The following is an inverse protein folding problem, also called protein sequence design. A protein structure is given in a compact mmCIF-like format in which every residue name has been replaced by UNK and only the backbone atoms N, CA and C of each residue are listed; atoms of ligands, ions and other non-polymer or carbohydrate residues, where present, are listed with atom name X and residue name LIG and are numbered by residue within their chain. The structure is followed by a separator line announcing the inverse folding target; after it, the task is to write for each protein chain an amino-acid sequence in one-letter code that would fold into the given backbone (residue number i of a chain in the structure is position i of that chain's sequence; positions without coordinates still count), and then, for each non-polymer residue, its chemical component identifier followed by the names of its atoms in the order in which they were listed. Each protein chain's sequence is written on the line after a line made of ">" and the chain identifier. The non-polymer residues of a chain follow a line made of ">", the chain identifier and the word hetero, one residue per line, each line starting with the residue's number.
data_IF_006147542734
#
_entry.id   IF_006147542734
#
_cell.length_a   1.000
_cell.length_b   1.000
_cell.length_c   1.000
_cell.angle_alpha   90.00
_cell.angle_beta   90.00
_cell.angle_gamma   90.00
#
_symmetry.space_group_name_H-M   'P 1'
#
loop_
_entity.id
_entity.type
_entity.pdbx_description
1 polymer ?
#
# COMPACT_ATOMS: atom_id res chain seq x y z
N UNK A 1 -11.92 45.22 4.49
CA UNK A 1 -10.78 44.45 4.75
C UNK A 1 -10.64 43.52 5.22
N UNK A 2 -10.45 43.73 7.14
CA UNK A 2 -9.94 42.96 8.40
C UNK A 2 -11.36 41.77 8.52
N UNK A 3 -12.28 41.81 8.26
CA UNK A 3 -13.52 40.85 8.08
C UNK A 3 -13.39 39.50 6.80
N UNK A 4 -12.81 40.28 5.90
CA UNK A 4 -12.37 39.26 4.52
C UNK A 4 -11.42 38.39 4.95
N UNK A 5 -10.26 39.02 5.05
CA UNK A 5 -9.38 38.24 5.81
C UNK A 5 -9.19 37.09 6.57
N UNK A 6 -10.21 37.53 7.81
CA UNK A 6 -10.50 36.32 8.75
C UNK A 6 -11.74 35.19 8.07
N UNK A 7 -12.92 35.74 7.46
CA UNK A 7 -13.41 34.48 6.37
C UNK A 7 -12.29 33.63 5.62
N UNK A 8 -11.34 34.59 4.85
CA UNK A 8 -10.41 33.79 3.91
C UNK A 8 -9.39 33.06 5.43
N UNK A 9 -9.09 33.31 5.83
CA UNK A 9 -8.26 32.14 7.03
C UNK A 9 -9.14 31.05 7.59
N UNK A 10 -10.76 31.64 8.01
CA UNK A 10 -11.60 30.56 8.36
C UNK A 10 -11.55 29.33 6.73
N UNK A 11 -11.49 29.79 6.06
CA UNK A 11 -11.59 29.02 5.07
C UNK A 11 -10.66 28.01 4.48
N UNK A 12 -9.36 28.74 4.57
CA UNK A 12 -8.25 27.59 4.74
C UNK A 12 -7.59 26.50 5.46
N UNK A 13 -7.67 27.51 6.80
CA UNK A 13 -8.15 26.48 7.93
C UNK A 13 -8.72 25.47 8.34
N UNK A 14 -10.31 25.50 7.45
CA UNK A 14 -11.46 24.45 7.43
C UNK A 14 -11.28 23.56 6.23
N UNK A 15 -10.67 23.91 5.11
CA UNK A 15 -10.07 23.54 3.73
C UNK A 15 -8.88 22.31 4.89
N UNK A 16 -8.39 22.42 5.36
CA UNK A 16 -7.14 21.92 5.42
C UNK A 16 -7.44 20.62 6.68
N UNK A 17 -8.20 21.33 7.31
CA UNK A 17 -9.04 20.38 8.79
C UNK A 17 -9.63 19.12 7.84
N UNK A 18 -10.50 19.56 6.92
CA UNK A 18 -11.47 18.35 6.16
C UNK A 18 -10.47 17.52 5.62
N UNK A 19 -9.40 17.86 4.70
CA UNK A 19 -8.31 17.56 3.97
C UNK A 19 -7.61 15.87 4.97
N UNK A 20 -6.74 16.90 6.11
CA UNK A 20 -6.20 15.87 6.89
C UNK A 20 -7.25 14.90 7.60
N UNK A 21 -8.51 15.34 8.08
CA UNK A 21 -9.64 14.41 8.66
C UNK A 21 -9.73 13.29 7.62
N UNK A 22 -10.09 13.97 6.19
CA UNK A 22 -10.59 13.11 5.01
C UNK A 22 -9.27 11.85 5.23
N UNK A 23 -7.78 12.09 5.11
CA UNK A 23 -6.92 11.07 5.13
C UNK A 23 -6.97 10.28 5.76
N UNK A 24 -6.97 10.64 7.00
CA UNK A 24 -7.32 9.68 8.38
C UNK A 24 -8.05 8.96 8.32
N UNK A 25 -9.41 9.43 7.65
CA UNK A 25 -10.70 8.13 7.57
C UNK A 25 -10.53 7.53 6.46
N UNK A 26 -9.31 7.92 5.15
CA UNK A 26 -8.95 7.10 3.96
C UNK A 26 -8.02 5.73 4.40
N UNK A 27 -6.88 6.34 5.45
CA UNK A 27 -5.82 5.44 6.02
C UNK A 27 -6.39 4.73 7.08
N UNK A 28 -7.60 5.22 7.78
CA UNK A 28 -8.06 3.59 8.57
C UNK A 28 -9.39 2.97 8.02
N UNK A 29 -9.79 2.66 6.86
CA UNK A 29 -10.55 2.23 6.04
C UNK A 29 -9.85 1.77 4.61
N UNK A 30 -10.12 2.65 3.65
CA UNK A 30 -9.30 2.08 2.18
C UNK A 30 -7.87 1.24 2.39
N UNK A 31 -7.40 1.94 3.31
CA UNK A 31 -5.82 1.38 3.45
C UNK A 31 -5.43 0.50 4.44
N UNK A 32 -6.66 -0.14 5.11
CA UNK A 32 -6.71 -0.94 6.11
C UNK A 32 -7.08 -1.93 5.90
N UNK A 33 -6.43 -3.39 5.82
CA UNK A 33 -7.09 -5.05 5.49
C UNK A 33 -7.69 -5.33 6.21
N UNK A 34 -7.62 -5.03 7.47
CA UNK A 34 -8.98 -5.66 8.63
C UNK A 34 -10.09 -4.98 8.32
N UNK A 35 -10.38 -3.68 7.66
CA UNK A 35 -11.43 -3.20 7.28
C UNK A 35 -12.05 -4.05 6.08
N UNK A 36 -11.70 -4.19 5.01
CA UNK A 36 -11.90 -5.26 3.96
C UNK A 36 -12.30 -6.56 4.21
N UNK A 37 -11.65 -6.90 5.24
CA UNK A 37 -11.71 -8.13 5.92
C UNK A 37 -13.23 -8.59 6.62
N UNK A 38 -13.25 -7.22 7.87
CA UNK A 38 -14.98 -6.40 8.03
C UNK A 38 -15.79 -6.63 6.76
N UNK A 39 -15.81 -5.72 5.38
CA UNK A 39 -17.01 -6.05 4.84
C UNK A 39 -16.79 -7.21 3.85
N UNK A 40 -16.42 -7.76 3.37
CA UNK A 40 -16.15 -9.26 2.40
C UNK A 40 -16.61 -10.35 3.29
N UNK A 41 -16.86 -10.25 4.74
CA UNK A 41 -17.16 -11.38 5.65
C UNK A 41 -18.87 -10.85 6.36
N UNK A 42 -19.29 -9.36 5.71
CA UNK A 42 -20.46 -9.13 6.12
C UNK A 42 -21.45 -10.03 4.87
N UNK A 43 -22.50 -10.12 5.65
CA UNK A 43 -23.66 -11.69 4.93
C UNK A 43 -23.80 -11.26 3.25
N UNK A 44 -24.12 -10.34 3.11
CA UNK A 44 -24.55 -9.57 1.78
C UNK A 44 -23.46 -9.27 0.93
N UNK A 45 -22.10 -9.58 1.26
CA UNK A 45 -20.79 -9.43 0.25
C UNK A 45 -20.97 -11.23 0.26
N UNK A 46 -20.67 -11.13 1.18
CA UNK A 46 -20.35 -13.25 1.10
C UNK A 46 -21.86 -14.17 0.31
N UNK A 47 -22.54 -13.20 0.25
CA UNK A 47 -23.12 -14.23 -0.48
C UNK A 47 -23.52 -14.03 -2.05
N UNK A 48 -22.85 -12.65 -2.38
CA UNK A 48 -22.69 -12.32 -3.33
C UNK A 48 -21.37 -13.05 -3.80
N UNK A 49 -20.48 -13.32 -3.08
CA UNK A 49 -19.59 -14.59 -3.38
C UNK A 49 -20.01 -15.57 -4.13
N UNK A 50 -20.44 -16.19 -3.10
CA UNK A 50 -20.92 -17.29 -3.50
C UNK A 50 -21.65 -17.71 -4.84
N UNK A 51 -22.69 -16.47 -4.66
CA UNK A 51 -23.16 -16.67 -6.05
C UNK A 51 -22.32 -16.15 -7.48
N UNK A 52 -21.29 -15.19 -7.18
CA UNK A 52 -20.31 -15.20 -8.23
C UNK A 52 -19.26 -16.43 -8.68
N UNK A 53 -18.92 -17.23 -7.35
CA UNK A 53 -18.32 -18.69 -7.28
C UNK A 53 -19.36 -19.46 -8.22
N UNK A 54 -20.49 -19.93 -8.09
CA UNK A 54 -21.47 -20.60 -8.48
C UNK A 54 -21.95 -20.31 -10.10
N UNK A 55 -21.46 -18.50 -10.26
CA UNK A 55 -22.17 -18.65 -11.76
C UNK A 55 -20.38 -18.72 -12.75
N UNK A 56 -19.34 -18.29 -11.94
CA UNK A 56 -17.98 -19.06 -12.53
C UNK A 56 -18.12 -20.38 -12.92
N UNK A 57 -18.32 -20.79 -11.97
CA UNK A 57 -18.48 -22.56 -12.42
C UNK A 57 -19.30 -22.89 -13.15
N UNK A 58 -20.67 -22.43 -13.43
CA UNK A 58 -21.51 -22.70 -14.49
C UNK A 58 -21.16 -22.49 -16.12
N UNK A 59 -19.93 -21.47 -15.91
CA UNK A 59 -19.13 -21.20 -16.83
C UNK A 59 -18.04 -21.65 -16.97
N UNK A 60 -17.64 -23.19 -16.33
CA UNK A 60 -16.49 -23.62 -16.47
C UNK A 60 -15.13 -22.90 -15.79
N UNK A 61 -15.47 -22.52 -14.74
CA UNK A 61 -14.17 -21.61 -14.24
C UNK A 61 -14.81 -21.99 -12.67
N UNK A 62 -14.36 -23.15 -12.09
CA UNK A 62 -14.45 -23.72 -10.51
C UNK A 62 -13.53 -22.87 -9.71
N UNK A 63 -13.58 -22.33 -8.90
CA UNK A 63 -13.45 -21.64 -7.93
C UNK A 63 -14.18 -21.66 -6.69
N UNK A 64 -14.25 -22.29 -5.94
CA UNK A 64 -14.80 -22.18 -4.69
C UNK A 64 -14.88 -21.01 -3.63
N UNK A 65 -15.89 -20.62 -2.88
CA UNK A 65 -16.27 -19.31 -2.35
C UNK A 65 -15.50 -18.54 -1.04
N UNK A 66 -14.82 -19.97 -0.52
CA UNK A 66 -13.53 -19.54 0.23
C UNK A 66 -12.42 -19.33 -0.26
N UNK A 67 -11.84 -19.95 -1.37
CA UNK A 67 -10.39 -19.73 -2.40
C UNK A 67 -10.87 -17.98 -3.28
N UNK A 68 -12.37 -17.44 -3.62
CA UNK A 68 -12.52 -16.90 -4.18
C UNK A 68 -12.21 -15.56 -3.34
N UNK A 69 -13.16 -15.39 -2.32
CA UNK A 69 -12.75 -14.82 -1.26
C UNK A 69 -11.42 -14.38 -0.41
N UNK A 70 -10.35 -15.23 -0.50
CA UNK A 70 -8.90 -15.88 0.36
C UNK A 70 -7.76 -15.32 -1.09
N UNK A 71 -8.13 -14.95 -2.38
CA UNK A 71 -7.96 -14.82 -3.40
C UNK A 71 -7.98 -12.83 -3.15
N UNK A 72 -9.23 -12.41 -3.06
CA UNK A 72 -9.90 -11.20 -3.05
C UNK A 72 -9.13 -10.30 -1.87
N UNK A 73 -8.86 -10.80 -0.68
CA UNK A 73 -8.44 -10.81 0.21
C UNK A 73 -7.02 -10.33 0.04
N UNK A 74 -6.30 -11.24 -0.40
CA UNK A 74 -4.83 -10.93 -0.80
C UNK A 74 -4.60 -10.14 -1.58
N UNK A 75 -5.11 -10.15 -2.46
CA UNK A 75 -5.22 -9.00 -3.68
C UNK A 75 -5.30 -7.79 -3.06
N UNK A 76 -6.20 -7.50 -2.39
CA UNK A 76 -6.14 -6.18 -1.40
C UNK A 76 -5.08 -5.84 -0.71
N UNK A 77 -5.04 -6.95 -0.19
CA UNK A 77 -3.86 -6.79 1.20
C UNK A 77 -2.52 -6.48 0.24
N UNK A 78 -2.52 -6.58 -1.13
CA UNK A 78 -1.43 -6.40 -1.82
C UNK A 78 -1.05 -5.16 -2.41
N UNK A 79 -1.87 -4.59 -2.65
CA UNK A 79 -2.72 -3.18 -3.33
C UNK A 79 -2.38 -2.28 -2.14
N UNK A 80 -2.79 -2.39 -1.02
CA UNK A 80 -2.53 -1.58 -0.06
C UNK A 80 -1.01 -1.61 0.26
N UNK A 81 -0.41 -2.66 0.57
CA UNK A 81 1.17 -2.64 0.66
C UNK A 81 1.78 -2.32 -0.37
N UNK A 82 1.36 -2.05 -1.20
CA UNK A 82 2.00 -1.32 -2.89
C UNK A 82 1.74 -0.45 -2.30
N UNK A 83 0.44 0.91 -2.28
CA UNK A 83 0.29 2.12 -2.10
C UNK A 83 1.17 2.76 -0.47
N UNK A 84 1.14 1.66 0.23
CA UNK A 84 1.63 2.21 1.54
C UNK A 84 3.27 2.11 1.72
N UNK A 85 3.97 1.13 1.06
CA UNK A 85 5.12 0.57 0.99
C UNK A 85 5.51 0.56 -0.33
N UNK A 86 5.44 0.66 -1.13
CA UNK A 86 5.87 0.11 -2.64
C UNK A 86 6.55 -1.44 -2.37
N UNK A 87 5.36 -2.04 -2.27
CA UNK A 87 5.95 -3.40 -1.64
C UNK A 87 4.66 -4.49 -2.75
N UNK A 88 5.48 -4.74 -4.03
CA UNK A 88 4.91 -4.73 -5.24
C UNK A 88 4.58 -6.81 -5.04
N UNK A 89 4.69 -7.18 -3.54
CA UNK A 89 4.69 -8.43 -3.14
C UNK A 89 3.33 -9.04 -3.60
N UNK A 90 2.69 -9.50 -4.82
CA UNK A 90 1.75 -9.95 -4.55
C UNK A 90 1.30 -11.64 -4.01
N UNK A 91 0.53 -12.02 -3.35
CA UNK A 91 0.05 -13.44 -3.55
C UNK A 91 -0.18 -13.50 -4.92
N UNK A 92 -0.16 -14.85 -5.41
CA UNK A 92 -0.74 -15.77 -6.68
C UNK A 92 -2.16 -16.04 -5.94
N UNK A 93 -2.95 -15.48 -7.49
CA UNK A 93 -4.48 -16.07 -7.76
C UNK A 93 -4.12 -17.72 -7.54
N UNK A 94 -4.66 -18.50 -7.05
CA UNK A 94 -4.77 -19.84 -6.59
C UNK A 94 -6.46 -20.26 -7.30
N UNK A 95 -6.54 -21.27 -8.03
CA UNK A 95 -7.79 -21.83 -8.99
C UNK A 95 -7.09 -23.17 -8.27
N UNK A 96 -8.47 -23.68 -8.54
CA UNK A 96 -8.41 -24.95 -8.06
C UNK A 96 -8.37 -26.20 -8.81
N UNK A 97 -7.22 -27.02 -8.32
CA UNK A 97 -6.63 -28.16 -8.68
C UNK A 97 -7.43 -28.69 -9.88
N UNK A 98 -8.90 -29.57 -9.32
CA UNK A 98 -9.84 -30.05 -10.56
C UNK A 98 -9.94 -30.31 -11.73
N UNK A 99 -9.18 -29.38 -12.45
CA UNK A 99 -10.21 -28.40 -13.50
C UNK A 99 -8.86 -27.79 -14.28
N UNK A 100 -8.00 -27.82 -13.70
CA UNK A 100 -6.83 -26.60 -14.31
C UNK A 100 -6.99 -27.01 -16.63
N UNK A 101 -7.19 -27.84 -16.33
CA UNK A 101 -6.84 -27.70 -17.84
C UNK A 101 -7.82 -27.52 -18.87
N UNK A 102 -8.56 -27.45 -18.06
CA UNK A 102 -10.82 -26.66 -18.73
C UNK A 102 -10.28 -25.08 -18.99
N UNK A 103 -10.11 -24.45 -17.96
CA UNK A 103 -9.62 -22.89 -17.81
C UNK A 103 -8.53 -22.91 -18.80
N UNK A 104 -7.53 -23.82 -18.98
CA UNK A 104 -6.35 -23.66 -19.70
C UNK A 104 -6.81 -23.69 -21.61
N UNK A 105 -7.99 -24.80 -21.63
CA UNK A 105 -8.40 -24.72 -22.79
C UNK A 105 -8.81 -23.61 -23.33
N UNK A 106 -10.13 -23.07 -22.58
CA UNK A 106 -10.74 -21.73 -22.68
C UNK A 106 -10.16 -19.94 -22.73
N UNK A 107 -9.11 -20.17 -22.45
CA UNK A 107 -8.39 -19.03 -22.03
C UNK A 107 -7.29 -19.23 -23.43
N UNK A 108 -6.85 -20.36 -23.57
CA UNK A 108 -6.13 -20.61 -25.35
C UNK A 108 -7.36 -20.77 -26.76
N UNK A 109 -8.49 -21.17 -26.46
CA UNK A 109 -9.42 -20.37 -27.58
C UNK A 109 -9.38 -19.53 -27.60
N UNK A 110 -8.64 -18.31 -27.49
CA UNK A 110 -8.95 -17.20 -28.44
C UNK A 110 -7.61 -16.61 -28.70
N UNK A 111 -6.19 -17.52 -28.38
CA UNK A 111 -4.92 -17.05 -28.52
C UNK A 111 -4.26 -17.89 -28.75
N UNK A 112 -4.50 -18.26 -30.38
CA UNK A 112 -4.29 -19.72 -30.91
C UNK A 112 -2.47 -19.98 -31.44
N UNK A 113 -1.90 -19.06 -31.65
CA UNK A 113 -0.55 -19.01 -31.81
C UNK A 113 0.96 -19.03 -31.56
N UNK A 114 0.26 -18.29 -29.87
CA UNK A 114 1.55 -18.03 -29.23
C UNK A 114 1.91 -18.45 -27.58
N UNK A 115 1.07 -19.39 -27.18
CA UNK A 115 0.87 -19.53 -25.86
C UNK A 115 1.08 -21.01 -25.43
N UNK A 116 1.96 -21.29 -26.03
CA UNK A 116 1.91 -22.84 -25.79
C UNK A 116 3.05 -23.05 -24.68
N UNK A 117 3.37 -22.74 -23.87
CA UNK A 117 4.44 -22.43 -23.18
C UNK A 117 4.59 -21.85 -21.36
N UNK A 118 2.82 -21.12 -21.47
CA UNK A 118 2.30 -20.77 -19.33
C UNK A 118 2.82 -21.86 -18.93
N UNK A 119 3.34 -21.44 -17.77
CA UNK A 119 3.82 -22.60 -16.64
C UNK A 119 2.22 -21.97 -15.62
N UNK A 120 2.04 -23.27 -15.20
CA UNK A 120 1.23 -23.55 -13.88
C UNK A 120 0.27 -22.63 -13.65
N UNK A 121 -1.24 -22.50 -14.48
CA UNK A 121 -1.97 -21.64 -14.70
C UNK A 121 -2.80 -21.55 -13.17
N UNK A 122 -2.38 -22.91 -12.37
CA UNK A 122 -2.69 -22.69 -10.98
C UNK A 122 -2.64 -21.38 -10.09
N UNK A 123 -1.80 -20.77 -10.53
CA UNK A 123 -0.96 -20.03 -9.52
C UNK A 123 -0.91 -18.40 -10.50
N UNK A 124 -1.55 -17.73 -10.91
CA UNK A 124 -1.54 -16.18 -11.43
C UNK A 124 -0.80 -15.01 -10.76
N UNK A 125 0.05 -15.02 -10.97
CA UNK A 125 0.87 -13.40 -10.42
C UNK A 125 0.22 -12.33 -11.06
N UNK A 126 -0.61 -11.27 -9.87
CA UNK A 126 -1.73 -10.41 -10.55
C UNK A 126 -0.35 -9.23 -11.81
N UNK A 127 0.60 -9.41 -11.79
CA UNK A 127 1.65 -8.62 -12.35
C UNK A 127 1.35 -9.17 -14.38
N UNK A 128 0.46 -10.50 -14.11
CA UNK A 128 0.10 -11.38 -15.47
C UNK A 128 -0.90 -10.68 -16.06
N UNK A 129 -1.85 -10.40 -15.72
CA UNK A 129 -3.25 -9.91 -16.06
C UNK A 129 -3.27 -8.97 -17.44
N UNK A 130 -2.27 -8.38 -17.33
CA UNK A 130 -1.93 -7.76 -18.63
C UNK A 130 -1.80 -8.92 -20.26
N UNK A 131 -0.94 -9.72 -19.60
CA UNK A 131 -0.89 -10.42 -20.22
C UNK A 131 -1.79 -11.32 -21.18
N UNK A 132 -2.89 -11.62 -20.08
CA UNK A 132 -4.44 -12.54 -20.53
C UNK A 132 -4.86 -11.83 -20.91
N UNK A 133 -5.61 -10.43 -20.84
CA UNK A 133 -6.28 -9.53 -20.37
C UNK A 133 -5.83 -8.06 -21.38
N UNK A 134 -5.94 -7.80 -22.36
CA UNK A 134 -5.30 -6.41 -23.00
C UNK A 134 -6.08 -5.52 -22.16
N UNK A 135 -5.26 -4.53 -22.76
CA UNK A 135 -6.11 -2.98 -21.81
C UNK A 135 -5.80 -3.13 -20.16
N UNK A 136 -6.04 -4.49 -19.73
CA UNK A 136 -5.82 -4.39 -18.32
C UNK A 136 -4.50 -3.74 -17.48
N UNK A 137 -3.41 -3.45 -18.45
CA UNK A 137 -2.11 -2.66 -17.65
C UNK A 137 -2.88 -1.01 -17.69
N UNK A 138 -3.61 -0.56 -17.49
CA UNK A 138 -4.64 1.15 -17.38
C UNK A 138 -4.55 0.70 -15.52
N UNK A 139 -4.53 -0.42 -15.00
CA UNK A 139 -4.88 -0.69 -13.62
C UNK A 139 -3.57 -0.47 -12.95
N UNK A 140 -2.54 -0.85 -13.77
CA UNK A 140 -1.07 -0.18 -12.66
C UNK A 140 -0.80 1.10 -12.87
N UNK A 141 -1.34 1.67 -14.09
CA UNK A 141 -1.17 3.11 -14.15
C UNK A 141 -2.03 3.69 -13.15
N UNK A 142 -3.21 3.49 -12.64
CA UNK A 142 -4.35 3.90 -11.78
C UNK A 142 -3.84 3.25 -10.35
N UNK A 143 -2.95 2.55 -10.01
CA UNK A 143 -2.35 2.01 -9.11
C UNK A 143 -1.55 2.94 -8.77
N UNK A 144 -0.21 3.12 -9.34
CA UNK A 144 0.79 4.26 -9.05
C UNK A 144 -0.02 5.66 -9.42
N UNK A 145 -1.00 5.84 -9.92
CA UNK A 145 -1.25 6.98 -8.97
C UNK A 145 -1.53 7.44 -7.89
N UNK A 146 -2.50 6.44 -7.63
CA UNK A 146 -2.95 6.12 -6.41
C UNK A 146 -1.92 6.46 -5.35
N UNK A 147 -0.99 5.38 -5.46
CA UNK A 147 0.28 5.47 -4.54
C UNK A 147 1.11 6.74 -4.46
N UNK A 148 1.25 7.79 -5.70
CA UNK A 148 2.07 8.85 -5.65
C UNK A 148 1.46 9.63 -5.01
N UNK A 149 -0.16 10.13 -5.17
CA UNK A 149 -1.45 10.75 -4.96
C UNK A 149 -1.31 10.24 -2.89
N UNK A 150 -0.80 9.29 -2.45
CA UNK A 150 -0.91 8.82 -0.98
C UNK A 150 0.19 9.64 -0.20
N UNK A 151 1.53 9.36 -1.11
CA UNK A 151 2.57 9.35 -0.77
C UNK A 151 2.93 11.24 -0.34
N UNK A 152 2.05 11.97 -1.46
CA UNK A 152 2.34 12.95 -1.60
C UNK A 152 1.17 13.74 -0.35
N UNK A 153 0.24 13.01 -0.08
CA UNK A 153 -0.71 13.08 1.62
C UNK A 153 -0.29 13.04 2.59
N UNK A 154 0.52 12.12 2.30
CA UNK A 154 1.17 11.50 3.31
C UNK A 154 2.07 12.63 4.36
N UNK A 155 2.92 13.19 3.32
CA UNK A 155 3.85 14.52 3.49
C UNK A 155 3.49 15.46 3.83
N UNK A 156 2.20 16.14 2.86
CA UNK A 156 1.79 17.19 2.92
C UNK A 156 1.09 17.24 4.33
N UNK A 157 -0.07 16.06 4.94
CA UNK A 157 -0.56 16.57 6.06
C UNK A 157 -0.22 16.83 7.14
N UNK A 158 1.08 16.18 7.56
CA UNK A 158 2.10 17.19 8.73
C UNK A 158 2.13 18.65 8.75
N UNK A 159 2.33 19.33 7.39
CA UNK A 159 2.46 20.39 7.22
C UNK A 159 1.44 21.52 6.82
N UNK A 160 0.37 20.73 7.03
CA UNK A 160 -0.64 21.63 6.80
C UNK A 160 -1.08 21.72 8.32
N UNK A 161 -0.80 20.50 9.18
CA UNK A 161 -1.25 20.74 10.42
C UNK A 161 -0.22 21.88 11.35
N UNK A 162 0.97 21.81 10.83
CA UNK A 162 1.50 22.66 11.42
C UNK A 162 1.33 24.45 10.85
N UNK A 163 1.05 24.20 9.73
CA UNK A 163 0.29 25.82 8.90
C UNK A 163 -0.56 26.14 9.97
N UNK A 164 -1.85 24.94 9.87
CA UNK A 164 -3.19 25.37 10.80
C UNK A 164 -2.58 25.84 12.53
N UNK A 165 -1.84 25.21 12.92
CA UNK A 165 -0.99 25.30 14.52
C UNK A 165 -0.66 26.81 14.17
N UNK A 166 0.10 26.94 13.27
CA UNK A 166 0.88 28.76 13.39
C UNK A 166 -0.27 29.70 12.87
N UNK A 167 -1.06 29.74 11.99
CA UNK A 167 -1.94 30.42 11.69
C UNK A 167 -2.94 30.75 13.12
N UNK A 168 -3.42 29.62 13.76
CA UNK A 168 -4.09 30.18 14.95
C UNK A 168 -3.19 30.33 16.16
N UNK A 169 -2.11 30.54 16.49
CA UNK A 169 -1.14 31.04 17.22
C UNK A 169 -0.74 32.29 16.96
N UNK A 170 -1.28 32.91 15.84
CA UNK A 170 -0.81 34.23 15.03
C UNK A 170 -2.10 35.25 15.52
N UNK A 171 -3.26 34.82 15.36
CA UNK A 171 -4.17 35.43 15.68
C UNK A 171 -4.95 35.74 16.85
N UNK A 172 -5.38 37.16 17.12
CA UNK A 172 -5.49 37.68 18.29
C UNK A 172 -6.53 36.86 19.05
N UNK A 173 -7.53 36.03 18.52
CA UNK A 173 -8.44 35.49 19.41
C UNK A 173 -8.28 33.74 19.04
N UNK A 174 -7.59 33.24 19.30
CA UNK A 174 -7.35 31.83 18.39
C UNK A 174 -8.93 30.92 18.83
N UNK A 175 -9.01 31.41 20.56
CA UNK A 175 -10.43 29.97 20.61
C UNK A 175 -11.62 30.41 19.98
N UNK A 176 -11.65 31.39 19.28
CA UNK A 176 -12.96 32.06 18.52
C UNK A 176 -13.16 31.34 16.86
N UNK A 177 -11.42 31.39 16.67
CA UNK A 177 -11.44 30.65 15.05
C UNK A 177 -11.34 30.08 15.06
N UNK A 178 -10.85 29.16 15.86
CA UNK A 178 -10.92 27.39 16.16
C UNK A 178 -12.05 26.95 16.17
N UNK A 179 -12.92 27.38 17.35
CA UNK A 179 -14.21 26.84 17.41
C UNK A 179 -15.30 26.77 15.75
N UNK A 180 -15.25 28.03 15.40
CA UNK A 180 -15.93 28.32 14.06
C UNK A 180 -15.06 27.23 12.93
N UNK A 181 -14.15 27.24 12.65
CA UNK A 181 -13.38 26.18 11.64
C UNK A 181 -13.61 25.15 12.02
N UNK A 182 -13.48 24.28 12.86
CA UNK A 182 -13.99 22.93 13.79
C UNK A 182 -15.09 22.85 13.24
N UNK A 183 -16.20 23.59 13.45
CA UNK A 183 -17.60 23.83 13.42
C UNK A 183 -17.95 23.66 12.05
N UNK A 184 -17.39 24.20 11.40
CA UNK A 184 -17.37 24.53 9.70
C UNK A 184 -16.86 23.38 8.80
N UNK A 185 -15.46 22.26 9.60
CA UNK A 185 -15.00 21.17 9.16
C UNK A 185 -15.84 20.07 9.33
N UNK A 186 -16.39 20.14 10.72
CA UNK A 186 -17.27 18.79 11.20
C UNK A 186 -18.32 19.19 9.75
N UNK A 187 -19.50 20.30 9.86
CA UNK A 187 -20.20 20.04 8.76
C UNK A 187 -20.28 19.69 7.23
N UNK A 188 -19.39 19.80 6.73
CA UNK A 188 -17.96 19.47 5.72
C UNK A 188 -17.66 18.47 5.56
N UNK A 189 -17.72 17.41 6.14
CA UNK A 189 -17.06 16.17 6.68
C UNK A 189 -18.36 15.08 7.05
N UNK A 190 -19.82 15.26 7.54
CA UNK A 190 -20.97 15.01 7.63
C UNK A 190 -21.48 15.14 6.18
N UNK A 191 -21.27 16.12 5.13
CA UNK A 191 -21.86 16.33 4.13
C UNK A 191 -20.98 15.42 3.04
N UNK A 192 -19.96 15.29 3.49
CA UNK A 192 -19.05 14.89 2.41
C UNK A 192 -19.55 12.84 2.66
N UNK A 193 -19.84 12.96 3.79
CA UNK A 193 -20.19 11.34 3.83
C UNK A 193 -21.72 11.19 3.66
N UNK A 194 -22.62 12.33 3.85
CA UNK A 194 -23.83 12.14 3.04
C UNK A 194 -23.78 12.13 1.98
N UNK A 195 -22.92 12.76 0.98
CA UNK A 195 -22.39 12.90 -0.48
C UNK A 195 -21.95 11.34 -0.79
N UNK A 196 -21.75 10.91 -0.71
CA UNK A 196 -21.17 9.30 -0.77
C UNK A 196 -22.15 8.55 -0.38
N UNK A 197 -23.01 8.62 0.40
CA UNK A 197 -24.00 7.47 0.70
C UNK A 197 -25.01 8.08 -0.34
N UNK A 198 -25.26 8.88 -1.10
CA UNK A 198 -26.32 9.69 -2.20
C UNK A 198 -26.01 9.23 -3.15
N UNK A 199 -24.67 9.38 -3.71
CA UNK A 199 -24.36 9.15 -5.21
C UNK A 199 -23.49 7.79 -5.22
N UNK A 200 -23.65 7.01 -4.32
CA UNK A 200 -23.22 5.41 -4.35
C UNK A 200 -23.61 4.59 -5.26
N UNK A 201 -25.11 4.77 -5.81
CA UNK A 201 -25.66 4.24 -6.99
C UNK A 201 -25.00 4.72 -8.42
N UNK A 202 -25.24 6.32 -8.39
CA UNK A 202 -24.69 7.03 -9.65
C UNK A 202 -23.60 6.56 -10.09
N UNK A 203 -22.36 6.67 -8.78
CA UNK A 203 -21.31 6.46 -9.38
C UNK A 203 -20.50 4.88 -9.19
N UNK A 204 -21.62 3.88 -8.70
CA UNK A 204 -21.23 2.94 -8.94
C UNK A 204 -21.78 2.07 -10.12
N UNK A 205 -23.06 3.06 -10.67
CA UNK A 205 -23.38 2.14 -12.01
C UNK A 205 -22.62 3.02 -13.46
N UNK A 206 -21.92 3.79 -13.33
CA UNK A 206 -21.07 4.35 -13.80
C UNK A 206 -19.32 3.84 -14.39
N UNK A 207 -19.02 3.57 -12.80
CA UNK A 207 -17.70 2.79 -13.34
C UNK A 207 -17.92 1.03 -13.67
N UNK A 208 -18.72 0.16 -13.73
CA UNK A 208 -18.68 -0.81 -13.07
C UNK A 208 -19.74 -1.58 -14.52
N UNK A 209 -20.76 -0.82 -15.37
CA UNK A 209 -21.78 -1.01 -16.16
C UNK A 209 -20.38 -1.06 -17.55
N UNK A 210 -19.62 -0.32 -17.62
CA UNK A 210 -18.72 -0.25 -18.49
C UNK A 210 -17.69 -1.40 -18.85
N UNK A 211 -17.49 -1.97 -18.16
CA UNK A 211 -16.92 -3.43 -18.02
C UNK A 211 -17.46 -4.72 -18.43
N UNK A 212 -18.61 -5.01 -17.63
CA UNK A 212 -19.39 -6.42 -18.18
C UNK A 212 -20.43 -6.28 -17.02
N UNK A 213 -21.60 -6.74 -17.55
CA UNK A 213 -23.09 -6.66 -16.74
C UNK A 213 -22.86 -8.00 -15.54
N UNK A 214 -22.00 -8.73 -15.83
CA UNK A 214 -21.55 -9.96 -14.68
C UNK A 214 -20.72 -9.24 -13.25
N UNK A 215 -19.55 -8.34 -13.72
CA UNK A 215 -19.07 -7.95 -12.72
C UNK A 215 -19.47 -6.64 -11.78
N UNK A 216 -21.08 -6.44 -12.20
CA UNK A 216 -21.52 -5.96 -11.53
C UNK A 216 -22.34 -6.58 -10.31
N UNK A 217 -22.40 -7.81 -10.63
CA UNK A 217 -23.07 -8.58 -9.69
C UNK A 217 -22.57 -8.65 -8.50
N UNK A 218 -21.05 -9.08 -8.49
CA UNK A 218 -20.25 -8.60 -7.61
C UNK A 218 -19.28 -7.78 -6.98
N UNK A 219 -18.90 -7.35 -7.67
CA UNK A 219 -18.62 -5.13 -7.27
C UNK A 219 -19.70 -4.29 -6.96
N UNK A 220 -21.00 -4.40 -7.28
CA UNK A 220 -21.89 -3.59 -6.63
C UNK A 220 -22.11 -3.90 -4.82
N UNK A 221 -21.78 -5.10 -4.75
CA UNK A 221 -22.85 -5.48 -2.44
C UNK A 221 -21.14 -4.97 -2.33
N UNK A 222 -20.23 -5.10 -2.68
CA UNK A 222 -19.07 -5.09 -2.07
C UNK A 222 -18.86 -3.39 -1.85
N UNK A 223 -19.06 -2.71 -3.08
CA UNK A 223 -19.21 -1.34 -2.88
C UNK A 223 -19.52 -0.51 -2.18
N UNK A 224 -21.29 -1.10 -2.26
CA UNK A 224 -22.03 -0.19 -1.52
C UNK A 224 -21.99 -0.44 -0.02
N UNK A 225 -21.03 -1.63 0.39
CA UNK A 225 -21.07 -1.79 2.04
C UNK A 225 -19.77 -0.65 2.00
N UNK A 226 -18.50 -1.07 1.23
CA UNK A 226 -17.51 0.25 1.35
C UNK A 226 -18.07 1.26 1.77
N UNK A 227 -18.87 1.72 0.64
CA UNK A 227 -19.98 3.44 0.83
C UNK A 227 -20.45 3.35 2.02
N UNK A 228 -21.24 2.60 2.46
CA UNK A 228 -21.49 2.74 3.63
C UNK A 228 -20.77 3.03 4.84
N UNK A 229 -19.85 1.94 5.12
CA UNK A 229 -18.75 1.90 5.78
C UNK A 229 -18.21 3.27 6.16
N UNK A 230 -17.58 4.19 4.91
CA UNK A 230 -16.78 5.16 4.89
C UNK A 230 -17.90 6.19 5.22
N UNK A 231 -19.02 6.27 4.53
CA UNK A 231 -19.60 7.83 4.92
C UNK A 231 -19.77 7.27 6.27
N UNK A 232 -20.12 6.24 6.95
CA UNK A 232 -20.27 6.46 8.81
C UNK A 232 -19.25 7.04 9.57
N UNK A 233 -17.54 6.61 9.03
CA UNK A 233 -16.79 7.13 9.33
C UNK A 233 -16.46 8.71 9.47
N UNK A 234 -16.43 9.54 8.29
CA UNK A 234 -16.98 10.53 8.15
C UNK A 234 -18.04 11.54 8.67
N UNK A 235 -18.78 10.88 8.96
CA UNK A 235 -20.45 10.91 10.02
C UNK A 235 -19.54 11.43 11.61
N UNK A 236 -18.94 10.33 12.00
CA UNK A 236 -18.55 10.15 13.42
C UNK A 236 -17.46 11.38 13.36
N UNK A 237 -16.52 11.29 12.70
CA UNK A 237 -15.52 11.58 13.21
C UNK A 237 -15.80 13.57 12.78
N UNK A 238 -17.20 13.39 11.97
CA UNK A 238 -17.74 15.16 11.69
C UNK A 238 -18.48 15.43 13.33
N UNK A 239 -18.83 14.30 13.94
CA UNK A 239 -19.43 14.41 15.47
C UNK A 239 -18.57 14.70 16.28
N UNK A 240 -17.43 13.82 16.43
CA UNK A 240 -15.97 14.34 17.03
C UNK A 240 -15.71 15.79 17.33
N UNK A 241 -15.63 16.01 15.97
CA UNK A 241 -14.94 17.15 15.94
C UNK A 241 -16.48 18.60 16.39
N UNK A 242 -17.43 18.27 15.74
CA UNK A 242 -18.41 18.95 16.68
C UNK A 242 -18.26 19.33 17.88
N UNK A 243 -18.45 18.03 18.83
CA UNK A 243 -18.00 17.91 20.22
C UNK A 243 -16.99 18.57 20.92
N UNK A 244 -15.92 18.68 20.20
CA UNK A 244 -14.35 19.33 20.43
C UNK A 244 -14.81 20.54 20.43
N UNK A 245 -15.37 21.23 19.56
CA UNK A 245 -15.63 22.21 19.33
C UNK A 245 -16.45 23.05 20.44
N UNK A 246 -17.60 22.05 20.78
CA UNK A 246 -17.79 22.50 21.97
C UNK A 246 -17.48 22.45 23.53
N UNK A 247 -16.69 21.23 23.60
CA UNK A 247 -15.56 21.60 24.97
C UNK A 247 -14.53 23.07 24.60
N UNK A 248 -14.21 23.07 23.18
CA UNK A 248 -13.41 24.66 23.37
C UNK A 248 -14.38 25.68 23.52
N UNK A 249 -15.30 25.75 23.34
CA UNK A 249 -16.70 26.92 24.09
C UNK A 249 -16.42 27.13 25.51
N UNK A 250 -16.40 26.14 26.29
CA UNK A 250 -16.18 26.59 27.92
C UNK A 250 -15.37 27.33 28.33
N UNK A 251 -15.75 28.31 29.23
CA UNK A 251 -14.95 29.36 29.52
C UNK A 251 -13.54 29.31 29.92
N UNK A 252 -13.47 28.07 30.24
CA UNK A 252 -11.76 27.86 30.85
C UNK A 252 -10.86 27.49 29.64
N UNK A 253 -11.36 26.37 29.20
CA UNK A 253 -10.67 26.41 27.41
C UNK A 253 -9.99 27.57 26.80
N UNK A 254 -11.53 28.34 26.57
CA UNK A 254 -11.56 29.89 25.72
C UNK A 254 -10.79 30.89 26.52
N UNK A 255 -11.01 30.72 27.48
CA UNK A 255 -9.62 32.19 28.60
C UNK A 255 -8.45 31.57 28.70
N UNK A 256 -8.13 29.85 28.58
CA UNK A 256 -6.70 29.47 28.42
C UNK A 256 -6.03 29.77 26.84
N UNK A 257 -6.90 29.53 26.11
CA UNK A 257 -6.20 29.85 24.60
C UNK A 257 -6.19 30.79 24.07
N UNK A 258 -6.93 31.85 24.75
CA UNK A 258 -6.89 33.24 24.64
C UNK A 258 -5.89 34.19 24.96
N UNK A 259 -5.38 33.28 26.44
CA UNK A 259 -4.27 33.76 27.29
C UNK A 259 -2.72 33.39 26.43
N UNK A 260 -2.82 32.49 25.75
CA UNK A 260 -1.77 32.04 25.04
C UNK A 260 -0.51 33.51 24.60
N UNK A 261 0.01 33.88 24.96
CA UNK A 261 1.45 35.03 24.94
C UNK A 261 2.03 34.65 23.10
N UNK A 262 1.86 35.75 22.78
CA UNK A 262 2.96 35.73 21.42
C UNK A 262 4.15 35.38 21.74
N UNK A 263 5.20 35.46 22.78
CA UNK A 263 6.11 35.05 23.36
C UNK A 263 6.16 33.14 23.58
N UNK A 264 5.20 32.90 23.65
CA UNK A 264 5.28 30.68 23.85
C UNK A 264 4.70 30.04 22.20
N UNK A 265 4.19 31.19 21.46
CA UNK A 265 3.38 30.92 20.37
C UNK A 265 5.25 30.71 19.54
N UNK A 266 5.77 31.94 19.66
CA UNK A 266 6.82 32.29 18.74
C UNK A 266 8.05 30.77 19.08
N UNK A 267 7.96 30.94 20.88
CA UNK A 267 9.13 30.12 21.31
C UNK A 267 8.86 28.48 20.22
N UNK A 268 7.40 27.94 20.46
CA UNK A 268 6.79 26.79 19.53
C UNK A 268 6.95 26.79 18.69
N UNK A 269 6.77 27.57 17.72
CA UNK A 269 7.50 27.86 16.37
C UNK A 269 8.83 27.87 15.98
N UNK A 270 9.51 28.36 17.08
CA UNK A 270 11.22 28.41 17.13
C UNK A 270 11.40 26.76 17.02
N UNK A 271 11.30 26.20 18.12
CA UNK A 271 11.15 24.87 18.15
C UNK A 271 10.69 24.04 17.45
N UNK A 272 9.73 23.49 16.64
CA UNK A 272 8.96 23.28 15.49
C UNK A 272 9.81 23.36 14.51
N UNK A 273 10.27 24.78 13.82
CA UNK A 273 11.16 24.78 13.06
C UNK A 273 12.73 24.28 13.03
N UNK A 274 13.62 23.96 14.59
CA UNK A 274 14.60 23.65 14.70
C UNK A 274 14.19 22.42 14.30
N UNK A 275 12.95 21.62 14.95
CA UNK A 275 12.65 20.13 14.59
C UNK A 275 13.15 19.84 13.18
N UNK A 276 12.11 20.55 12.57
CA UNK A 276 12.28 20.46 11.01
C UNK A 276 13.67 20.48 10.32
N UNK A 277 14.51 21.57 10.83
CA UNK A 277 15.92 21.70 10.30
C UNK A 277 16.59 20.51 10.87
N UNK A 278 16.57 19.51 12.16
CA UNK A 278 17.18 18.60 12.59
C UNK A 278 17.03 17.83 11.70
N UNK A 279 15.89 17.41 11.19
CA UNK A 279 15.24 16.18 10.57
C UNK A 279 14.77 16.54 9.33
N UNK A 280 15.54 17.68 8.44
CA UNK A 280 15.31 18.35 7.17
C UNK A 280 15.74 17.38 6.34
N UNK A 281 16.90 16.71 6.40
CA UNK A 281 17.71 15.52 5.79
C UNK A 281 16.08 14.28 5.28
N UNK A 282 15.73 13.63 6.21
CA UNK A 282 14.97 12.58 6.17
C UNK A 282 13.58 13.46 5.85
N UNK A 283 12.80 14.26 6.24
CA UNK A 283 11.77 15.41 5.33
C UNK A 283 12.23 16.24 4.01
N UNK A 284 13.10 15.95 3.55
CA UNK A 284 13.69 16.40 2.32
C UNK A 284 14.16 15.46 1.33
N UNK A 285 14.63 14.03 2.05
CA UNK A 285 14.81 12.85 0.80
C UNK A 285 13.69 12.55 1.03
N UNK A 286 12.78 12.06 1.91
CA UNK A 286 11.18 11.94 1.76
C UNK A 286 10.29 12.69 0.42
N UNK A 287 10.59 13.81 0.62
CA UNK A 287 9.75 14.70 -0.28
C UNK A 287 10.22 14.54 -1.68
N UNK A 288 12.07 14.98 -1.57
CA UNK A 288 12.42 14.88 -3.67
C UNK A 288 12.47 13.24 -3.78
N UNK A 289 12.86 12.64 -3.13
CA UNK A 289 12.27 11.14 -3.37
C UNK A 289 10.53 11.01 -3.76
N UNK A 290 10.35 11.07 -3.31
CA UNK A 290 8.54 11.02 -3.61
C UNK A 290 8.02 11.79 -4.58
N UNK A 291 8.70 13.40 -4.65
CA UNK A 291 8.34 13.95 -6.27
C UNK A 291 9.27 13.60 -7.15
N UNK A 292 10.42 12.99 -7.13
CA UNK A 292 11.25 12.50 -8.30
C UNK A 292 10.62 11.05 -8.34
N UNK A 293 10.22 10.49 -7.99
CA UNK A 293 9.64 9.20 -7.92
C UNK A 293 8.26 9.31 -8.65
N UNK A 294 7.51 10.79 -8.26
CA UNK A 294 6.34 11.09 -8.93
C UNK A 294 7.07 11.47 -10.62
N UNK A 295 7.69 12.10 -10.82
CA UNK A 295 8.42 12.99 -12.54
C UNK A 295 8.91 11.52 -13.01
N UNK A 296 9.50 10.74 -12.69
CA UNK A 296 9.77 9.33 -13.23
C UNK A 296 8.68 8.79 -12.96
N UNK A 297 7.89 8.41 -14.16
CA UNK A 297 6.87 7.64 -13.94
C UNK A 297 7.89 6.35 -14.43
N UNK A 298 8.59 6.28 -13.22
CA UNK A 298 8.29 4.40 -13.36
C UNK A 298 7.18 3.65 -14.10
N UNK A 299 7.06 3.19 -15.18
CA UNK A 299 5.96 2.48 -15.95
C UNK A 299 6.16 1.10 -14.88
N UNK A 300 5.38 0.68 -14.22
CA UNK A 300 5.11 -0.67 -13.60
C UNK A 300 5.52 -1.64 -14.92
N UNK A 301 6.53 -1.71 -15.60
CA UNK A 301 6.43 -3.13 -16.58
C UNK A 301 5.47 -3.61 -16.62
N UNK A 302 4.47 -3.80 -16.73
CA UNK A 302 3.23 -5.47 -17.16
C UNK A 302 3.97 -6.00 -18.40
N UNK A 303 3.60 -7.19 -17.50
CA UNK A 303 3.77 -8.13 -19.19
C UNK A 303 2.87 -7.99 -20.61
N UNK A 304 3.17 -7.57 -21.46
CA UNK A 304 2.52 -7.46 -22.41
C UNK A 304 2.19 -8.58 -23.06
N UNK A 305 1.12 -8.49 -24.15
CA UNK A 305 0.51 -9.94 -24.99
C UNK A 305 1.54 -10.00 -26.32
N UNK A 306 3.16 -8.80 -26.43
CA UNK A 306 3.80 -8.73 -27.31
C UNK A 306 4.96 -9.16 -26.37
N UNK A 307 5.36 -9.37 -25.29
CA UNK A 307 6.13 -9.88 -24.98
C UNK A 307 6.07 -11.16 -24.90
N UNK A 308 7.10 -11.81 -26.06
CA UNK A 308 7.84 -12.92 -25.96
C UNK A 308 8.40 -13.51 -24.68
N UNK A 309 7.51 -14.78 -24.55
CA UNK A 309 7.93 -16.00 -23.52
C UNK A 309 7.98 -15.45 -21.70
N UNK A 310 6.61 -15.57 -21.43
CA UNK A 310 6.88 -15.78 -20.02
C UNK A 310 7.55 -16.73 -19.43
N UNK A 311 8.08 -16.29 -18.03
CA UNK A 311 9.19 -17.05 -17.50
C UNK A 311 8.99 -16.84 -16.31
N UNK A 312 8.29 -18.04 -15.77
CA UNK A 312 8.29 -18.67 -14.31
C UNK A 312 9.61 -18.80 -13.43
N UNK A 313 10.25 -18.20 -12.55
CA UNK A 313 11.12 -18.22 -11.94
C UNK A 313 11.33 -18.55 -10.11
N UNK A 314 11.42 -19.58 -9.90
CA UNK A 314 11.37 -19.89 -8.52
C UNK A 314 12.59 -20.19 -7.60
N UNK A 315 13.20 -18.75 -7.07
CA UNK A 315 13.92 -18.70 -5.93
C UNK A 315 13.50 -19.38 -4.38
N UNK A 316 14.60 -20.46 -4.19
CA UNK A 316 14.22 -20.90 -3.24
C UNK A 316 15.59 -20.82 -1.94
N UNK A 317 15.35 -19.72 -0.60
CA UNK A 317 16.21 -19.09 0.25
C UNK A 317 16.12 -20.66 0.91
N UNK A 318 17.44 -21.16 1.57
CA UNK A 318 17.66 -21.96 2.30
C UNK A 318 18.96 -21.94 3.39
N UNK A 319 18.95 -22.28 4.42
CA UNK A 319 20.11 -21.99 5.34
C UNK A 319 21.44 -22.93 4.87
N UNK A 320 22.28 -22.63 4.85
CA UNK A 320 23.36 -22.87 4.32
C UNK A 320 23.86 -24.34 4.99
N UNK A 321 23.96 -24.49 6.23
CA UNK A 321 24.48 -25.40 7.18
C UNK A 321 23.14 -26.10 7.21
N UNK A 322 21.91 -26.12 6.98
CA UNK A 322 20.65 -27.01 7.61
C UNK A 322 20.15 -27.34 6.45
N UNK A 323 20.05 -26.59 5.64
CA UNK A 323 19.49 -26.66 4.39
C UNK A 323 17.62 -25.87 4.68
N UNK A 324 17.16 -25.46 5.77
CA UNK A 324 16.08 -24.99 6.11
C UNK A 324 15.66 -24.50 5.60
N UNK A 325 14.24 -24.10 4.58
CA UNK A 325 13.60 -23.25 4.37
C UNK A 325 13.87 -21.81 5.20
N UNK A 326 14.06 -20.72 4.38
CA UNK A 326 13.94 -19.41 4.83
C UNK A 326 12.72 -18.57 4.56
N UNK A 327 12.17 -18.39 5.60
CA UNK A 327 10.42 -17.15 5.08
C UNK A 327 10.82 -15.98 5.23
N UNK A 328 10.16 -15.20 4.28
CA UNK A 328 9.66 -13.50 4.76
C UNK A 328 10.44 -12.96 4.56
N UNK A 329 11.49 -13.04 3.93
CA UNK A 329 12.73 -12.39 3.15
C UNK A 329 11.83 -11.91 1.70
N UNK A 330 12.22 -10.55 1.15
CA UNK A 330 11.34 -10.13 0.16
C UNK A 330 12.84 -10.08 -0.57
N UNK A 331 12.68 -10.76 -1.53
CA UNK A 331 13.51 -10.82 -2.82
C UNK A 331 12.95 -9.67 -4.14
N UNK A 332 14.19 -9.14 -4.59
CA UNK A 332 13.72 -7.80 -5.81
C UNK A 332 14.37 -8.68 -7.10
N UNK A 333 14.17 -8.75 -8.00
CA UNK A 333 14.24 -8.88 -9.31
C UNK A 333 13.45 -7.47 -10.69
N UNK A 334 15.24 -6.67 -10.32
CA UNK A 334 15.01 -5.89 -11.88
C UNK A 334 16.00 -6.10 -12.83
N UNK A 335 14.85 -5.67 -14.15
CA UNK A 335 15.61 -6.25 -15.53
C UNK A 335 16.60 -5.25 -15.40
N UNK A 336 18.09 -5.43 -15.95
CA UNK A 336 18.98 -4.60 -16.11
C UNK A 336 19.52 -4.40 -18.14
N UNK A 337 18.67 -5.17 -18.64
CA UNK A 337 18.63 -4.81 -20.15
C UNK A 337 18.53 -3.94 -21.11
N UNK A 338 17.23 -3.22 -19.78
CA UNK A 338 16.36 -1.88 -20.48
C UNK A 338 16.59 -0.97 -19.34
N UNK A 339 17.80 0.59 -19.88
CA UNK A 339 18.23 1.12 -18.83
C UNK A 339 16.92 2.74 -18.97
N UNK A 340 16.15 2.59 -19.57
CA UNK A 340 14.97 3.60 -19.09
C UNK A 340 13.94 3.27 -18.86
N UNK A 341 13.40 1.93 -18.35
CA UNK A 341 12.34 1.39 -17.23
C UNK A 341 12.52 0.08 -16.89
N UNK A 342 13.68 0.03 -15.48
CA UNK A 342 13.80 -1.50 -15.07
C UNK A 342 12.12 -1.96 -14.76
N UNK A 343 12.24 -3.07 -15.37
CA UNK A 343 10.93 -4.10 -14.57
C UNK A 343 11.44 -4.19 -13.14
N UNK A 344 10.70 -3.90 -12.13
CA UNK A 344 10.92 -4.05 -11.01
C UNK A 344 9.65 -4.79 -10.36
N UNK A 345 10.32 -6.00 -9.52
CA UNK A 345 9.20 -7.18 -9.12
C UNK A 345 9.69 -7.16 -8.19
N UNK A 346 9.02 -7.38 -6.85
CA UNK A 346 9.34 -7.90 -5.57
C UNK A 346 8.37 -9.08 -5.10
N UNK A 347 9.30 -10.09 -4.39
CA UNK A 347 8.72 -11.18 -3.30
C UNK A 347 8.92 -11.56 -2.14
N UNK A 348 7.61 -11.65 -1.79
CA UNK A 348 8.76 -12.60 -0.05
C UNK A 348 8.63 -14.24 0.02
N UNK A 349 9.54 -14.29 0.83
CA UNK A 349 9.32 -15.98 0.55
C UNK A 349 8.75 -16.56 1.48
N UNK A 350 8.04 -17.77 1.52
CA UNK A 350 6.76 -18.39 1.48
C UNK A 350 7.11 -19.33 3.00
N UNK A 351 6.41 -19.76 3.56
CA UNK A 351 6.88 -21.10 4.33
C UNK A 351 8.24 -22.20 3.99
N UNK A 352 7.82 -22.34 2.51
CA UNK A 352 9.19 -23.25 2.10
C UNK A 352 10.03 -22.87 1.87
N UNK A 353 10.74 -21.31 1.80
CA UNK A 353 11.35 -20.23 1.52
C UNK A 353 10.91 -20.07 -0.14
N UNK A 354 9.99 -20.34 -0.74
CA UNK A 354 9.92 -20.69 -2.10
C UNK A 354 9.36 -18.84 -2.24
N UNK A 355 10.26 -18.09 -3.43
CA UNK A 355 9.73 -16.83 -3.69
C UNK A 355 10.18 -17.37 -5.75
N UNK A 356 8.59 -17.12 -6.02
CA UNK A 356 7.88 -17.09 -7.46
C UNK A 356 8.08 -15.63 -7.96
N UNK A 357 8.68 -15.69 -9.45
CA UNK A 357 8.38 -14.14 -10.35
C UNK A 357 8.16 -15.26 -11.29
N UNK A 358 7.57 -14.12 -12.28
CA UNK A 358 7.04 -13.94 -13.49
C UNK A 358 7.60 -13.40 -14.12
N UNK A 359 8.43 -13.41 -14.64
CA UNK A 359 9.46 -12.39 -15.74
C UNK A 359 9.02 -12.62 -17.31
N UNK A 360 9.27 -11.15 -18.30
CA UNK A 360 9.80 -11.62 -19.57
C UNK A 360 11.27 -12.56 -20.02
N UNK A 361 11.26 -12.83 -20.94
CA UNK A 361 12.88 -12.64 -21.57
C UNK A 361 13.88 -11.24 -21.00
N UNK A 362 14.72 -12.01 -20.64
CA UNK A 362 15.98 -10.83 -20.59
C UNK A 362 16.74 -11.36 -19.43
N UNK A 363 17.88 -10.42 -18.87
CA UNK A 363 18.22 -10.31 -17.55
C UNK A 363 18.18 -9.63 -16.28
N UNK A 364 18.08 -9.89 -15.20
CA UNK A 364 17.65 -9.92 -13.76
C UNK A 364 18.62 -9.61 -13.11
N UNK A 365 19.03 -8.81 -12.34
CA UNK A 365 19.75 -8.79 -11.18
C UNK A 365 18.57 -8.55 -10.38
N UNK A 366 18.74 -9.92 -9.29
CA UNK A 366 18.12 -10.47 -7.98
C UNK A 366 18.64 -10.13 -6.98
N UNK A 367 18.32 -9.59 -6.03
CA UNK A 367 18.96 -9.35 -4.29
C UNK A 367 18.07 -9.24 -3.63
N UNK A 368 18.27 -9.05 -2.41
CA UNK A 368 17.31 -9.28 -1.06
C UNK A 368 17.33 -8.07 -0.24
N UNK A 369 15.77 -7.22 0.04
CA UNK A 369 16.09 -6.44 0.69
C UNK A 369 16.55 -6.71 2.25
N UNK A 370 17.41 -5.92 2.70
CA UNK A 370 18.64 -6.46 3.98
C UNK A 370 17.46 -6.54 5.16
N UNK A 371 16.98 -5.74 5.50
CA UNK A 371 15.36 -5.25 6.18
C UNK A 371 14.72 -6.36 6.66
N UNK A 372 14.40 -7.32 5.68
CA UNK A 372 13.63 -8.29 5.92
C UNK A 372 14.16 -10.04 6.14
N UNK A 373 15.46 -9.36 6.48
CA UNK A 373 16.42 -10.70 6.81
C UNK A 373 16.26 -11.45 8.16
N UNK A 374 15.83 -12.88 8.23
CA UNK A 374 16.45 -13.28 9.22
C UNK A 374 17.16 -12.68 11.26
N UNK A 375 17.08 -12.43 12.04
CA UNK A 375 18.33 -12.09 12.54
C UNK A 375 19.26 -13.32 12.80
N UNK A 376 20.57 -13.00 12.37
CA UNK A 376 21.93 -14.05 12.44
C UNK A 376 22.26 -14.90 11.07
N UNK A 377 21.21 -14.24 10.19
CA UNK A 377 21.69 -14.71 8.20
C UNK A 377 22.18 -13.31 7.86
N UNK A 378 23.21 -13.86 7.10
CA UNK A 378 24.03 -12.79 5.79
C UNK A 378 22.91 -12.94 4.97
N UNK A 379 22.61 -11.27 4.14
CA UNK A 379 22.38 -11.16 3.08
C UNK A 379 23.20 -12.06 1.90
N UNK A 380 22.22 -12.60 0.99
CA UNK A 380 23.49 -13.23 -0.44
C UNK A 380 24.04 -11.55 -1.57
N UNK A 381 25.13 -11.84 -2.03
CA UNK A 381 25.16 -11.48 -3.21
C UNK A 381 24.46 -10.56 -3.83
N UNK A 382 24.19 -10.06 -4.58
CA UNK A 382 23.27 -9.76 -6.16
C UNK A 382 23.40 -10.42 -7.52
N UNK A 383 22.49 -11.46 -7.42
CA UNK A 383 22.67 -12.57 -8.68
C UNK A 383 22.16 -11.87 -10.17
N UNK A 384 22.62 -12.16 -10.82
CA UNK A 384 22.31 -11.94 -12.37
C UNK A 384 21.93 -13.61 -12.87
N UNK A 385 20.47 -13.25 -13.38
CA UNK A 385 19.01 -14.24 -13.63
C UNK A 385 19.13 -13.64 -15.13
N UNK A 386 19.70 -14.87 -16.04
CA UNK A 386 19.65 -14.56 -17.77
C UNK A 386 18.17 -16.03 -18.18
N UNK A 387 17.23 -15.18 -18.50
CA UNK A 387 15.67 -15.56 -18.53
C UNK A 387 15.45 -16.10 -20.58
N UNK A 388 16.47 -16.63 -21.10
CA UNK A 388 16.69 -16.07 -22.80
C UNK A 388 15.56 -17.26 -23.71
N UNK A 389 14.91 -18.05 -22.75
CA UNK A 389 13.04 -18.64 -23.29
C UNK A 389 12.50 -19.07 -22.62
N UNK A 390 10.90 -19.10 -23.23
CA UNK A 390 10.01 -19.42 -22.08
C UNK A 390 10.22 -20.67 -21.22
N UNK A 391 9.34 -20.29 -20.11
CA UNK A 391 9.64 -21.95 -19.10
C UNK A 391 9.76 -21.68 -17.74
N UNK A 392 10.63 -22.89 -16.92
CA UNK A 392 9.84 -22.67 -15.67
C UNK A 392 11.69 -23.30 -15.62
N UNK A 393 12.24 -22.24 -14.48
CA UNK A 393 13.58 -22.51 -13.63
C UNK A 393 13.45 -22.19 -12.13
N UNK A 394 14.20 -23.15 -11.38
CA UNK A 394 14.30 -22.91 -9.99
C UNK A 394 15.71 -22.62 -9.95
N UNK A 395 15.96 -22.03 -8.54
CA UNK A 395 17.53 -21.83 -7.95
C UNK A 395 17.30 -21.86 -6.49
N UNK A 396 18.32 -22.72 -5.72
CA UNK A 396 18.33 -22.56 -4.37
C UNK A 396 19.69 -21.26 -4.30
N UNK A 397 18.97 -20.58 -3.25
CA UNK A 397 20.14 -19.26 -2.85
C UNK A 397 20.31 -20.15 -1.32
N UNK A 398 21.72 -20.31 -0.80
CA UNK A 398 21.95 -20.63 0.09
C UNK A 398 22.54 -19.56 1.02
N UNK A 399 21.89 -19.55 2.33
CA UNK A 399 22.21 -18.28 3.33
C UNK A 399 23.45 -18.47 4.36
N UNK A 400 24.41 -17.78 4.14
CA UNK A 400 25.51 -18.08 5.10
C UNK A 400 24.82 -17.66 6.78
N UNK A 401 25.45 -17.82 7.90
CA UNK A 401 25.00 -17.09 9.44
C UNK A 401 25.57 -16.26 9.47
N UNK A 402 24.96 -15.18 9.95
CA UNK A 402 26.30 -13.72 9.94
C UNK A 402 27.43 -14.28 11.25
N UNK A 403 28.65 -14.40 10.68
CA UNK A 403 29.45 -14.15 11.22
C UNK A 403 29.09 -13.35 12.91
N UNK A 404 29.18 -14.11 13.96
CA UNK A 404 29.54 -13.44 15.56
C UNK A 404 30.79 -12.37 15.19
N UNK A 405 30.93 -10.98 15.35
CA UNK A 405 31.82 -10.20 15.35
C UNK A 405 32.98 -11.09 16.49
N UNK A 406 33.93 -11.28 15.69
CA UNK A 406 34.99 -11.55 16.89
C UNK A 406 35.54 -10.33 17.66
N UNK A 407 35.21 -10.91 18.75
CA UNK A 407 35.72 -9.84 20.10
C UNK A 407 36.99 -9.44 19.91
N UNK A 408 37.24 -8.64 19.74
CA UNK A 408 39.03 -8.22 19.62
C UNK A 408 39.50 -8.39 20.84
N UNK A 409 40.33 -9.40 20.40
CA UNK A 409 41.13 -10.12 21.43
C UNK A 409 41.23 -9.27 22.90
N UNK A 410 40.02 -9.40 23.55
CA UNK A 410 40.63 -9.38 24.91
C UNK A 410 42.18 -9.54 25.28
N UNK A 411 43.41 -8.49 25.52
CA UNK A 411 44.25 -7.93 26.45
C UNK A 411 43.79 -9.13 27.22
N UNK A 412 44.57 -10.21 27.65
CA UNK A 412 44.50 -10.86 28.85
C UNK A 412 45.42 -9.71 29.97
N UNK A 413 44.76 -9.15 30.63
CA UNK A 413 45.40 -8.09 31.73
C UNK A 413 45.70 -9.26 33.07
N UNK A 414 47.32 -9.76 32.88
CA UNK A 414 48.11 -10.85 33.56
C UNK A 414 47.26 -10.77 35.04
N UNK A 415 46.94 -11.79 35.46
CA UNK A 415 46.93 -12.32 36.75
C UNK A 415 47.96 -11.66 37.65
N UNK A 416 47.54 -10.81 38.49
CA UNK A 416 48.67 -10.72 39.71
C UNK A 416 49.05 -12.28 40.25
N UNK A 417 50.32 -12.09 40.02
CA UNK A 417 50.97 -13.01 41.09
C UNK A 417 51.19 -13.06 42.30
N UNK A 418 50.70 -13.61 43.32
CA UNK A 418 50.64 -13.69 45.07
C UNK A 418 52.06 -14.14 45.42
N UNK A 419 52.74 -12.89 45.57
CA UNK A 419 53.91 -13.66 46.74
C UNK A 419 53.68 -14.16 47.81
N UNK A 420 54.54 -15.07 47.95
CA UNK A 420 54.44 -16.54 49.19
C UNK A 420 54.75 -15.77 50.59
N UNK A 421 53.82 -16.45 51.72
CA UNK A 421 54.30 -16.71 52.29
C UNK A 421 54.35 -18.06 52.80
#
# INVERSE_FOLDING_TARGET
>A
MKKLIEIFIILIVCCSVVFISSYWIFSSTLLNPVFFNNVINYNHVAYSIEQAADYMAQNGIIIDSQSLKDNLLSLIDGVIRYITREDMSFSNITLYNGYAESFKSSLFAGAFDKVRNIPDILRIHPFMLSYFVSGSETVYFLLQSVRNTYALFHTLCPVLGLLILFIFLMTEKPGKLFCKTLKAAALSLVVLGLFIKLLQNSLLISLTESISSDLVLLSKPIMSEISIKVSLYFLITGIVLFAISLIFRLELFYNMQNRITKQNAVLLITITAVFLMLHRHDITSGVIHSVEDVSQIRYVSTLAQNDEAVHSLVLKLKEQETARPVKGVKLIANKIDFPYNPLYVSALSNSDGNTRFILPHGSYLVYADETTFPPGLNPFEPVIIQLDTPGNSWYSIYLAKAEKPKIPHLIQYGKPVPYPY
#
